data_IF_864297388958
#
_entry.id   IF_864297388958
#
_cell.length_a   1.000
_cell.length_b   1.000
_cell.length_c   1.000
_cell.angle_alpha   90.00
_cell.angle_beta   90.00
_cell.angle_gamma   90.00
#
_symmetry.space_group_name_H-M   'P 1'
#
loop_
_entity.id
_entity.type
_entity.pdbx_description
1 polymer ?
#
# COMPACT_ATOMS: atom_id res chain seq x y z
N UNK A 1 -33.04 49.35 28.74
CA UNK A 1 -32.23 48.29 27.70
C UNK A 1 -32.55 47.89 26.83
N UNK A 2 -31.16 47.95 25.59
CA UNK A 2 -31.76 47.93 24.17
C UNK A 2 -31.01 46.45 23.90
N UNK A 3 -31.45 45.42 23.72
CA UNK A 3 -31.48 44.43 23.23
C UNK A 3 -31.01 44.43 22.10
N UNK A 4 -29.53 44.43 21.35
CA UNK A 4 -29.17 44.40 20.02
C UNK A 4 -28.93 43.26 19.46
N UNK A 5 -30.14 43.01 18.79
CA UNK A 5 -29.93 42.13 17.90
C UNK A 5 -29.27 41.81 16.69
N UNK A 6 -28.44 40.54 17.25
CA UNK A 6 -27.19 40.10 16.25
C UNK A 6 -27.88 39.47 15.03
N UNK A 7 -27.73 39.90 13.63
CA UNK A 7 -27.76 39.95 12.31
C UNK A 7 -28.09 38.47 11.90
N UNK A 8 -29.08 37.82 11.08
CA UNK A 8 -29.02 36.51 10.65
C UNK A 8 -28.19 36.27 9.82
N UNK A 9 -26.87 37.28 9.45
CA UNK A 9 -25.98 36.92 8.30
C UNK A 9 -24.75 36.34 8.90
N UNK A 10 -24.67 36.11 10.36
CA UNK A 10 -23.46 35.64 10.59
C UNK A 10 -23.64 33.64 11.10
N UNK A 11 -24.75 33.64 11.16
CA UNK A 11 -25.22 32.21 11.26
C UNK A 11 -25.02 31.31 9.82
N UNK A 12 -24.91 31.86 8.79
CA UNK A 12 -24.78 31.30 7.76
C UNK A 12 -23.14 31.20 7.24
N UNK A 13 -22.66 32.31 7.57
CA UNK A 13 -21.00 32.15 6.96
C UNK A 13 -20.80 30.74 8.20
N UNK A 14 -21.21 30.26 9.08
CA UNK A 14 -20.35 29.40 9.95
C UNK A 14 -20.89 27.92 9.60
N UNK A 15 -21.84 27.70 8.88
CA UNK A 15 -22.18 26.53 8.01
C UNK A 15 -21.41 26.23 7.19
N UNK A 16 -20.92 27.45 5.53
CA UNK A 16 -20.11 26.72 4.94
C UNK A 16 -19.08 26.48 5.39
N UNK A 17 -18.43 26.73 6.04
CA UNK A 17 -17.01 26.16 6.61
C UNK A 17 -16.82 24.72 6.69
N UNK A 18 -17.77 23.84 7.88
CA UNK A 18 -18.17 22.99 8.08
C UNK A 18 -18.16 21.64 7.20
N UNK A 19 -18.83 22.14 5.60
CA UNK A 19 -19.23 20.84 4.35
C UNK A 19 -17.68 20.85 3.98
N UNK A 20 -16.63 21.38 3.95
CA UNK A 20 -15.44 21.55 3.05
C UNK A 20 -14.51 20.41 3.46
N UNK A 21 -14.03 20.44 4.72
CA UNK A 21 -13.54 19.16 5.94
C UNK A 21 -13.86 17.81 5.39
N UNK A 22 -14.57 17.36 5.51
CA UNK A 22 -15.25 15.91 5.10
C UNK A 22 -14.54 15.41 4.19
N UNK A 23 -14.04 16.07 2.91
CA UNK A 23 -13.36 15.40 1.70
C UNK A 23 -12.30 15.63 1.93
N UNK A 24 -11.32 16.04 2.43
CA UNK A 24 -9.82 16.12 2.76
C UNK A 24 -9.46 14.83 3.66
N UNK A 25 -10.11 14.46 4.40
CA UNK A 25 -9.32 13.44 5.81
C UNK A 25 -9.92 12.54 4.69
N UNK A 26 -10.55 11.73 3.38
CA UNK A 26 -10.92 10.88 3.15
C UNK A 26 -9.75 10.72 2.32
N UNK A 27 -9.35 11.96 0.95
CA UNK A 27 -8.14 11.85 0.28
C UNK A 27 -7.10 11.89 1.08
N UNK A 28 -6.85 11.82 2.08
CA UNK A 28 -5.71 11.74 3.33
C UNK A 28 -5.51 10.37 3.11
N UNK A 29 -6.70 9.97 3.59
CA UNK A 29 -6.55 7.99 3.97
C UNK A 29 -6.15 7.24 3.27
N UNK A 30 -6.75 7.64 1.59
CA UNK A 30 -6.46 7.18 0.36
C UNK A 30 -5.43 7.31 -0.15
N UNK A 31 -4.48 8.57 -0.04
CA UNK A 31 -2.80 8.30 -0.38
C UNK A 31 -2.45 7.87 1.07
N UNK A 32 -2.57 7.46 1.95
CA UNK A 32 -1.76 7.13 3.12
C UNK A 32 -1.87 5.99 2.90
N UNK A 33 -3.12 4.80 2.31
CA UNK A 33 -3.21 3.73 1.96
C UNK A 33 -2.16 3.07 0.83
N UNK A 34 -2.53 3.92 0.06
CA UNK A 34 -1.91 3.82 -1.12
C UNK A 34 0.13 3.43 -1.30
N UNK A 35 0.17 4.89 -0.17
CA UNK A 35 1.91 4.85 -0.34
C UNK A 35 2.21 3.85 1.05
N UNK A 36 1.30 3.00 1.85
CA UNK A 36 1.68 1.95 2.84
C UNK A 36 1.44 0.89 1.93
N UNK A 37 0.71 0.35 1.01
CA UNK A 37 1.01 -0.50 -0.04
C UNK A 37 1.92 -0.33 -1.22
N UNK A 38 2.65 0.77 -1.53
CA UNK A 38 3.67 0.65 -2.27
C UNK A 38 4.74 0.72 -1.28
N UNK A 39 5.10 0.62 -0.32
CA UNK A 39 6.02 0.88 0.53
C UNK A 39 7.07 -0.77 1.13
N UNK A 40 5.37 -1.42 1.22
CA UNK A 40 5.85 -2.60 1.33
C UNK A 40 6.50 -3.37 0.17
N UNK A 41 6.06 -3.17 -0.93
CA UNK A 41 6.17 -4.05 -2.52
C UNK A 41 7.77 -3.26 -2.52
N UNK A 42 8.52 -2.09 -2.32
CA UNK A 42 9.30 -1.53 -2.12
C UNK A 42 10.55 -2.04 -1.65
N UNK A 43 10.22 -2.64 -0.36
CA UNK A 43 11.39 -4.04 0.48
C UNK A 43 11.83 -4.99 -0.17
N UNK A 44 10.95 -5.43 -1.16
CA UNK A 44 11.30 -6.39 -2.18
C UNK A 44 12.42 -5.90 -3.55
N UNK A 45 12.56 -4.57 -3.42
CA UNK A 45 13.22 -4.03 -4.48
C UNK A 45 14.56 -3.43 -4.23
N UNK A 46 15.64 -3.96 -2.87
CA UNK A 46 16.57 -4.28 -2.55
C UNK A 46 17.57 -5.50 -3.30
N UNK A 47 17.35 -6.64 -3.60
CA UNK A 47 17.05 -7.55 -4.03
C UNK A 47 16.83 -8.04 -5.24
N UNK A 48 15.38 -7.67 -5.91
CA UNK A 48 14.83 -7.87 -7.22
C UNK A 48 14.58 -7.25 -8.18
N UNK A 49 15.46 -5.54 -7.59
CA UNK A 49 15.20 -4.66 -8.43
C UNK A 49 13.54 -3.79 -8.09
N UNK A 50 13.91 -2.38 -8.73
CA UNK A 50 12.26 -1.93 -9.16
C UNK A 50 11.57 -2.40 -9.63
N UNK A 51 10.48 -2.63 -9.21
CA UNK A 51 9.22 -3.09 -9.41
C UNK A 51 9.51 -4.31 -10.13
N UNK A 52 10.47 -5.16 -9.31
CA UNK A 52 10.61 -6.57 -9.44
C UNK A 52 11.41 -6.91 -10.83
N UNK A 53 11.56 -5.71 -11.56
CA UNK A 53 12.77 -5.96 -13.02
C UNK A 53 13.97 -6.49 -12.58
N UNK A 54 14.33 -6.85 -11.82
CA UNK A 54 15.97 -7.22 -11.51
C UNK A 54 16.60 -6.27 -11.32
N UNK A 55 17.66 -6.64 -11.37
CA UNK A 55 19.16 -5.62 -11.26
C UNK A 55 20.22 -6.39 -11.82
N UNK A 56 20.77 -5.62 -12.90
CA UNK A 56 21.80 -5.65 -13.87
C UNK A 56 23.24 -6.26 -13.12
N UNK A 57 23.35 -7.34 -14.13
CA UNK A 57 24.36 -8.71 -13.56
C UNK A 57 24.01 -8.57 -11.67
N UNK A 58 22.82 -8.42 -11.45
CA UNK A 58 22.75 -8.96 -9.98
C UNK A 58 21.83 -10.43 -9.76
N UNK A 59 22.11 -11.43 -10.35
CA UNK A 59 21.73 -12.85 -10.74
C UNK A 59 20.68 -13.08 -9.96
N UNK A 60 19.61 -12.15 -9.36
CA UNK A 60 18.63 -12.74 -8.35
C UNK A 60 17.12 -12.54 -9.34
N UNK A 61 16.14 -13.32 -9.31
CA UNK A 61 15.22 -13.80 -9.77
C UNK A 61 14.22 -12.37 -10.14
N UNK A 62 14.03 -12.37 -12.01
CA UNK A 62 12.81 -11.64 -12.00
C UNK A 62 12.04 -12.11 -11.29
N UNK A 63 11.12 -11.24 -10.71
CA UNK A 63 9.91 -11.37 -10.19
C UNK A 63 8.25 -10.51 -10.59
N UNK A 64 8.75 -9.68 -11.51
CA UNK A 64 7.82 -9.07 -12.18
C UNK A 64 7.15 -9.51 -13.57
N UNK A 65 7.80 -11.21 -13.96
CA UNK A 65 6.81 -11.99 -14.56
C UNK A 65 5.79 -12.84 -14.34
N UNK A 66 5.56 -12.91 -13.12
CA UNK A 66 4.73 -13.71 -12.55
C UNK A 66 3.35 -12.71 -11.83
N UNK A 67 2.32 -13.69 -12.29
CA UNK A 67 0.94 -13.12 -12.11
C UNK A 67 1.05 -12.88 -10.67
N UNK A 68 0.04 -11.90 -10.06
CA UNK A 68 -0.05 -11.68 -8.73
C UNK A 68 -0.69 -12.78 -7.89
N UNK A 69 -1.25 -13.84 -8.75
CA UNK A 69 -1.69 -15.05 -8.09
C UNK A 69 -0.33 -16.04 -7.25
N UNK A 70 0.60 -16.20 -8.63
CA UNK A 70 1.85 -17.04 -8.87
C UNK A 70 2.53 -16.50 -8.02
N UNK A 71 3.01 -15.21 -7.76
CA UNK A 71 3.89 -14.73 -6.38
C UNK A 71 3.63 -14.68 -5.43
N UNK A 72 1.79 -15.22 -5.11
CA UNK A 72 1.36 -15.04 -3.46
C UNK A 72 1.33 -16.45 -2.76
N UNK A 73 1.43 -17.54 -3.95
CA UNK A 73 1.59 -18.41 -4.09
C UNK A 73 2.86 -19.13 -3.42
N UNK A 74 4.08 -18.51 -4.32
CA UNK A 74 5.29 -19.15 -4.18
C UNK A 74 5.72 -17.98 -2.84
N UNK A 75 5.07 -17.03 -2.37
CA UNK A 75 5.34 -16.33 -1.18
C UNK A 75 4.97 -17.31 0.25
N UNK A 76 3.32 -17.41 -0.23
CA UNK A 76 3.17 -18.52 1.18
C UNK A 76 4.04 -19.59 0.69
N UNK A 77 4.52 -20.10 0.13
CA UNK A 77 5.29 -21.48 -0.08
C UNK A 77 6.52 -21.60 0.72
N UNK A 78 6.93 -20.70 0.73
CA UNK A 78 7.97 -19.87 1.19
C UNK A 78 8.14 -19.56 3.17
N UNK A 79 7.18 -18.85 3.37
CA UNK A 79 6.46 -18.87 4.79
C UNK A 79 5.95 -20.56 5.45
N UNK A 80 5.59 -21.00 4.82
CA UNK A 80 5.01 -22.19 5.20
C UNK A 80 6.60 -23.11 5.26
N UNK A 81 7.22 -22.96 4.36
CA UNK A 81 8.58 -24.40 4.10
C UNK A 81 8.39 -24.85 2.79
N UNK A 82 7.22 -25.02 2.83
CA UNK A 82 6.62 -25.72 1.15
C UNK A 82 7.85 -26.08 0.40
N UNK A 83 8.51 -24.30 0.06
CA UNK A 83 9.94 -24.00 -0.65
C UNK A 83 10.75 -23.71 -0.37
N UNK A 84 11.96 -24.64 -0.68
CA UNK A 84 13.44 -24.11 -0.28
C UNK A 84 13.71 -22.91 -1.26
N UNK A 85 14.61 -22.24 -0.14
CA UNK A 85 15.12 -21.00 -0.63
C UNK A 85 16.35 -20.64 0.37
N UNK A 86 17.23 -19.65 0.08
CA UNK A 86 18.27 -19.53 1.13
C UNK A 86 17.80 -18.30 1.85
N UNK A 87 16.78 -16.89 1.83
CA UNK A 87 17.08 -15.90 2.30
C UNK A 87 15.00 -15.74 2.08
N UNK A 88 14.54 -15.94 0.64
CA UNK A 88 12.89 -16.09 0.54
C UNK A 88 11.71 -16.62 1.94
N UNK A 89 12.51 -18.07 3.05
CA UNK A 89 11.71 -18.22 3.36
C UNK A 89 11.66 -17.66 5.18
N UNK A 90 13.03 -17.32 5.12
CA UNK A 90 12.86 -15.89 6.67
C UNK A 90 12.65 -15.21 6.21
N UNK A 91 12.54 -14.08 5.03
CA UNK A 91 11.63 -13.27 4.46
C UNK A 91 10.27 -13.10 4.29
N UNK A 92 9.78 -14.04 3.92
CA UNK A 92 8.49 -14.10 4.07
C UNK A 92 7.85 -14.47 5.17
N UNK A 93 8.20 -15.00 6.42
CA UNK A 93 7.83 -15.22 7.72
C UNK A 93 7.54 -13.51 8.03
N UNK A 94 8.50 -13.07 7.73
CA UNK A 94 8.21 -11.42 8.68
C UNK A 94 6.81 -11.14 7.98
N UNK A 95 6.17 -11.21 7.23
CA UNK A 95 4.62 -10.72 6.69
C UNK A 95 3.65 -11.63 6.84
N UNK A 96 2.44 -10.60 7.34
CA UNK A 96 1.44 -11.34 7.37
C UNK A 96 0.78 -11.79 6.11
N UNK A 97 -0.45 -12.54 6.18
CA UNK A 97 -0.51 -13.32 4.85
C UNK A 97 -1.07 -12.19 3.93
N UNK A 98 -2.10 -10.99 4.84
CA UNK A 98 -2.30 -9.97 3.91
C UNK A 98 -1.45 -8.67 3.52
N UNK A 99 -0.05 -8.79 4.44
CA UNK A 99 0.90 -7.80 3.09
C UNK A 99 1.30 -8.96 2.59
N UNK A 100 1.42 -10.05 2.46
CA UNK A 100 2.24 -10.97 1.16
C UNK A 100 1.38 -10.42 0.05
N UNK A 101 -0.02 -11.01 0.12
CA UNK A 101 -1.48 -10.35 -0.74
C UNK A 101 -1.00 -8.72 -1.17
N UNK A 102 -0.42 -7.62 -0.44
CA UNK A 102 -0.34 -6.68 -1.13
C UNK A 102 0.84 -6.32 -1.68
N UNK A 103 1.94 -7.22 -1.22
CA UNK A 103 2.78 -7.07 -2.24
C UNK A 103 3.01 -7.57 -3.26
N UNK A 104 1.84 -8.76 -3.55
CA UNK A 104 1.70 -9.74 -4.48
C UNK A 104 0.77 -8.81 -5.97
N UNK A 105 -0.16 -7.94 -5.45
CA UNK A 105 -1.02 -7.02 -5.96
C UNK A 105 -0.21 -5.97 -6.51
N UNK A 106 0.75 -5.42 -5.72
CA UNK A 106 1.49 -4.46 -6.34
C UNK A 106 2.45 -5.07 -7.39
N UNK A 107 3.63 -5.79 -7.33
CA UNK A 107 4.34 -5.99 -8.08
C UNK A 107 3.91 -7.42 -9.48
N UNK A 108 3.07 -8.01 -8.72
CA UNK A 108 2.60 -9.48 -10.06
C UNK A 108 1.99 -8.42 -11.47
N UNK A 109 1.97 -9.13 -11.92
CA UNK A 109 1.43 -8.56 -13.46
C UNK A 109 0.02 -8.65 -13.29
N UNK A 110 -0.76 -7.58 -13.64
CA UNK A 110 -2.54 -7.83 -13.53
C UNK A 110 -2.72 -8.40 -14.88
N UNK A 111 -3.91 -9.60 -14.69
CA UNK A 111 -4.33 -10.56 -15.57
C UNK A 111 -5.15 -9.24 -16.03
#
# INVERSE_FOLDING_TARGET
MRARYLKPAILASIYIGISHWSGAALAQNADASNLYKRSLAATCANCHGTDGKGVVDGGMPLINTLTSEQMLTQMKAFKSGAREGTIMPQLAKGYSDEQLETIANQLGKKQ
#
